data_IF_233880681144
#
_entry.id   IF_233880681144
#
_cell.length_a   1.000
_cell.length_b   1.000
_cell.length_c   1.000
_cell.angle_alpha   90.00
_cell.angle_beta   90.00
_cell.angle_gamma   90.00
#
_symmetry.space_group_name_H-M   'P 1'
#
loop_
_entity.id
_entity.type
_entity.pdbx_description
1 polymer ?
#
# COMPACT_ATOMS: atom_id res chain seq x y z
N UNK A 1 -25.80 -14.31 -26.71
CA UNK A 1 -24.13 -13.58 -25.98
C UNK A 1 -25.07 -12.62 -25.13
N UNK A 2 -24.66 -13.45 -23.56
CA UNK A 2 -25.44 -12.30 -22.27
C UNK A 2 -24.43 -11.19 -22.30
N UNK A 3 -24.68 -10.14 -22.88
CA UNK A 3 -24.13 -8.47 -22.13
C UNK A 3 -24.09 -8.59 -20.92
N UNK A 4 -23.57 -8.97 -20.16
CA UNK A 4 -23.31 -8.98 -18.71
C UNK A 4 -22.81 -7.56 -18.59
N UNK A 5 -23.49 -6.27 -17.94
CA UNK A 5 -23.66 -4.96 -17.95
C UNK A 5 -22.12 -5.35 -16.79
N UNK A 6 -21.03 -4.42 -16.87
CA UNK A 6 -19.85 -4.31 -15.22
C UNK A 6 -20.78 -3.80 -14.34
N UNK A 7 -19.85 -5.14 -13.77
CA UNK A 7 -21.11 -4.82 -12.33
C UNK A 7 -20.24 -3.42 -11.25
N UNK A 8 -21.19 -2.37 -11.15
CA UNK A 8 -20.50 -1.24 -10.88
C UNK A 8 -20.29 -1.38 -9.44
N UNK A 9 -19.52 -0.50 -8.85
CA UNK A 9 -19.36 -0.96 -7.38
C UNK A 9 -19.63 0.15 -7.05
N UNK A 10 -20.08 0.86 -5.97
CA UNK A 10 -20.53 2.29 -5.38
C UNK A 10 -19.47 2.48 -4.09
N UNK A 11 -18.64 3.17 -3.95
CA UNK A 11 -17.77 3.49 -2.93
C UNK A 11 -18.55 4.38 -1.99
N UNK A 12 -18.55 3.85 -0.60
CA UNK A 12 -19.35 4.26 0.36
C UNK A 12 -18.52 4.29 1.86
N UNK A 13 -17.38 3.95 1.60
CA UNK A 13 -15.94 3.73 2.77
C UNK A 13 -14.79 3.57 2.14
N UNK A 14 -13.33 4.42 2.63
CA UNK A 14 -12.21 4.93 2.29
C UNK A 14 -11.52 4.45 3.37
N UNK A 15 -9.78 4.10 3.34
CA UNK A 15 -9.22 3.59 3.71
C UNK A 15 -8.43 4.74 3.54
N UNK A 16 -7.72 5.68 4.26
CA UNK A 16 -6.52 6.49 3.22
C UNK A 16 -5.23 6.48 4.50
N UNK A 17 -4.28 5.67 4.15
CA UNK A 17 -3.00 5.96 4.58
C UNK A 17 -1.57 6.40 3.83
N UNK A 18 -0.89 7.36 4.04
CA UNK A 18 -0.47 8.09 2.35
C UNK A 18 0.91 8.51 3.82
N UNK A 19 1.91 8.50 2.78
CA UNK A 19 3.05 9.11 2.96
C UNK A 19 3.05 10.75 2.18
N UNK A 20 2.91 10.81 1.16
CA UNK A 20 2.62 12.36 0.44
C UNK A 20 1.06 12.53 0.67
N UNK A 21 0.71 13.86 0.59
CA UNK A 21 -0.17 14.71 0.83
C UNK A 21 -0.90 15.30 -0.26
N UNK A 22 0.18 15.29 -1.33
CA UNK A 22 -0.64 15.97 -2.45
C UNK A 22 -1.88 15.87 -3.29
N UNK A 23 -2.47 16.62 -2.93
CA UNK A 23 -4.45 16.24 -3.68
C UNK A 23 -5.35 15.91 -2.64
N UNK A 24 -5.11 15.18 -1.13
CA UNK A 24 -5.39 14.44 -0.57
C UNK A 24 -6.40 15.11 -0.05
N UNK A 25 -6.12 16.69 0.08
CA UNK A 25 -7.40 17.58 0.50
C UNK A 25 -8.63 17.64 -0.70
N UNK A 26 -7.97 17.79 -1.83
CA UNK A 26 -9.25 17.59 -3.09
C UNK A 26 -10.12 16.55 -2.91
N UNK A 27 -8.75 14.97 -2.99
CA UNK A 27 -9.55 14.06 -3.28
C UNK A 27 -10.94 13.71 -1.65
N UNK A 28 -10.45 14.27 -0.43
CA UNK A 28 -11.12 13.89 0.82
C UNK A 28 -12.19 14.63 1.06
N UNK A 29 -12.16 15.80 0.38
CA UNK A 29 -13.11 16.90 0.21
C UNK A 29 -14.50 15.83 -1.40
N UNK A 30 -13.81 15.89 -2.06
CA UNK A 30 -14.76 14.84 -2.77
C UNK A 30 -15.82 13.80 -2.50
N UNK A 31 -15.04 12.92 -1.75
CA UNK A 31 -15.24 11.89 -0.83
C UNK A 31 -16.40 12.42 0.31
N UNK A 32 -16.27 13.46 0.54
CA UNK A 32 -16.70 14.09 2.22
C UNK A 32 -18.76 14.12 1.09
N UNK A 33 -18.05 15.04 0.43
CA UNK A 33 -19.34 15.58 -0.59
C UNK A 33 -20.16 14.48 -1.10
N UNK A 34 -19.44 13.43 -1.65
CA UNK A 34 -20.51 11.96 -1.62
C UNK A 34 -21.27 11.12 -0.48
N UNK A 35 -20.68 11.80 0.80
CA UNK A 35 -20.97 11.01 2.10
C UNK A 35 -20.44 9.82 2.28
N UNK A 36 -18.92 9.24 1.95
CA UNK A 36 -17.64 8.66 1.71
C UNK A 36 -17.93 8.46 3.46
N UNK A 37 -17.77 7.27 3.88
CA UNK A 37 -16.67 7.41 5.55
C UNK A 37 -15.27 7.02 5.30
N UNK A 38 -14.09 7.81 5.49
CA UNK A 38 -13.30 8.17 5.52
C UNK A 38 -12.55 7.45 7.14
N UNK A 39 -12.13 5.99 6.73
CA UNK A 39 -11.02 6.21 8.08
C UNK A 39 -9.48 6.78 7.61
N UNK A 40 -9.09 7.01 8.81
CA UNK A 40 -7.43 6.56 8.45
C UNK A 40 -6.41 6.86 9.66
N UNK A 41 -5.23 7.23 10.05
CA UNK A 41 -4.44 6.52 10.85
C UNK A 41 -3.06 7.77 10.83
N UNK A 42 -2.45 8.23 12.03
CA UNK A 42 -1.23 8.71 12.48
C UNK A 42 -1.41 9.97 11.64
N UNK A 43 -0.23 10.54 10.76
CA UNK A 43 -0.20 11.78 10.64
C UNK A 43 -1.26 12.14 9.23
N UNK A 44 -1.89 11.45 8.63
CA UNK A 44 -2.47 11.28 7.90
C UNK A 44 -4.25 11.72 7.69
N UNK A 45 -4.32 10.65 9.50
CA UNK A 45 -5.39 11.46 10.40
C UNK A 45 -5.45 12.83 10.22
N UNK A 46 -4.39 13.30 11.21
CA UNK A 46 -4.10 14.66 11.82
C UNK A 46 -3.93 15.59 10.34
N UNK A 47 -3.36 15.20 9.07
CA UNK A 47 -3.44 16.09 8.33
C UNK A 47 -5.19 16.30 7.69
N UNK A 48 -6.15 15.48 7.54
CA UNK A 48 -7.17 15.43 6.80
C UNK A 48 -8.05 15.83 7.93
N UNK A 49 -7.83 15.47 9.17
CA UNK A 49 -8.54 16.42 10.44
C UNK A 49 -8.57 17.97 10.74
N UNK A 50 -7.50 18.44 10.27
CA UNK A 50 -7.12 20.04 10.35
C UNK A 50 -8.02 20.55 9.04
N UNK A 51 -8.04 19.70 7.93
CA UNK A 51 -8.86 20.59 6.84
C UNK A 51 -10.54 20.46 7.32
N UNK A 52 -10.48 19.97 8.50
CA UNK A 52 -12.39 20.21 9.20
C UNK A 52 -12.85 19.29 8.24
N UNK A 53 -12.32 18.14 7.80
CA UNK A 53 -13.24 16.97 7.01
C UNK A 53 -13.18 15.66 7.55
N UNK A 54 -14.97 15.64 7.73
CA UNK A 54 -15.26 14.01 8.73
C UNK A 54 -14.35 13.17 8.74
N UNK A 55 -13.68 12.48 9.96
CA UNK A 55 -12.80 11.72 9.34
C UNK A 55 -12.99 10.44 10.72
N UNK A 56 -13.06 9.04 10.83
CA UNK A 56 -12.63 8.39 11.52
C UNK A 56 -11.43 7.67 12.03
N UNK A 57 -11.10 7.54 13.12
CA UNK A 57 -9.50 6.85 13.40
C UNK A 57 -9.47 5.45 13.11
N UNK A 58 -8.61 4.46 12.91
CA UNK A 58 -8.52 2.96 12.83
C UNK A 58 -8.67 2.84 14.17
N UNK A 59 -7.87 3.32 14.91
CA UNK A 59 -7.76 2.88 16.43
C UNK A 59 -9.12 3.06 17.02
N UNK A 60 -10.16 3.94 16.74
CA UNK A 60 -11.49 3.82 17.21
C UNK A 60 -12.04 2.56 16.59
N UNK A 61 -12.11 2.33 15.30
CA UNK A 61 -12.66 0.94 14.78
C UNK A 61 -12.37 0.14 15.29
N UNK A 62 -10.94 -0.14 15.67
CA UNK A 62 -10.28 -1.22 16.03
C UNK A 62 -10.14 -1.49 17.71
N UNK A 63 -10.54 -0.01 18.35
CA UNK A 63 -10.20 -0.76 19.94
C UNK A 63 -8.78 -0.91 20.47
N UNK A 64 -7.84 -0.30 19.40
CA UNK A 64 -6.45 -0.98 19.54
C UNK A 64 -5.78 0.57 19.32
N UNK A 65 -4.64 0.58 20.01
CA UNK A 65 -4.30 1.26 20.53
C UNK A 65 -2.89 1.15 19.34
N UNK A 66 -2.40 2.31 18.80
CA UNK A 66 -1.15 2.47 18.04
C UNK A 66 0.02 1.91 18.71
N UNK A 67 1.08 0.72 18.45
CA UNK A 67 1.88 0.48 19.35
C UNK A 67 2.99 0.27 18.53
N UNK A 68 4.15 0.34 19.75
CA UNK A 68 5.75 -0.21 18.88
C UNK A 68 6.21 0.40 18.14
N UNK A 69 6.35 2.11 18.17
CA UNK A 69 6.69 3.11 17.72
C UNK A 69 5.64 3.35 16.31
N UNK A 70 4.01 2.93 16.36
CA UNK A 70 3.38 2.83 14.92
C UNK A 70 3.71 1.96 14.13
N UNK A 71 4.39 0.70 14.64
CA UNK A 71 4.73 -0.36 13.53
C UNK A 71 3.34 -1.16 13.34
N UNK A 72 2.56 -1.19 14.63
CA UNK A 72 1.00 -1.78 14.58
C UNK A 72 0.36 -1.02 14.74
N UNK A 73 -0.85 -0.87 13.69
CA UNK A 73 -2.07 -0.10 13.85
C UNK A 73 -2.69 -0.65 13.18
N UNK A 74 -2.89 -1.15 11.84
CA UNK A 74 -3.83 -1.11 10.53
C UNK A 74 -3.60 -2.75 10.95
N UNK A 75 -2.55 -3.11 11.06
CA UNK A 75 -2.86 -5.23 10.87
C UNK A 75 -3.12 -5.21 11.91
N UNK A 76 -4.77 -5.35 11.71
CA UNK A 76 -6.39 -6.11 12.59
C UNK A 76 -7.12 -6.28 11.97
N UNK A 77 -7.67 -7.27 12.22
CA UNK A 77 -8.54 -8.11 11.96
C UNK A 77 -10.06 -7.36 11.22
N UNK A 78 -10.66 -6.35 11.71
CA UNK A 78 -11.70 -5.52 11.47
C UNK A 78 -10.82 -4.54 10.37
N UNK A 79 -10.25 -4.18 10.16
CA UNK A 79 -9.31 -3.60 8.93
C UNK A 79 -9.05 -4.74 7.61
N UNK A 80 -8.58 -5.63 8.13
CA UNK A 80 -8.27 -6.37 6.83
C UNK A 80 -9.43 -7.08 6.72
N UNK A 81 -10.29 -7.55 7.42
CA UNK A 81 -11.68 -7.98 7.21
C UNK A 81 -12.63 -7.21 6.41
N UNK A 82 -12.30 -5.88 6.75
CA UNK A 82 -12.93 -5.09 5.77
C UNK A 82 -12.61 -4.96 4.41
N UNK A 83 -11.75 -5.08 4.04
CA UNK A 83 -10.88 -5.32 3.06
C UNK A 83 -11.09 -6.27 2.22
N UNK A 84 -11.08 -7.76 2.88
CA UNK A 84 -10.68 -9.17 2.26
C UNK A 84 -12.31 -9.49 2.19
N UNK A 85 -13.27 -9.14 2.68
CA UNK A 85 -14.38 -9.47 2.86
C UNK A 85 -15.63 -9.92 1.43
N UNK A 86 -16.27 -10.59 1.21
CA UNK A 86 -16.97 -10.26 -0.07
C UNK A 86 -18.22 -10.60 0.07
N UNK A 87 -18.75 -10.73 -0.33
CA UNK A 87 -20.78 -10.83 -0.41
C UNK A 87 -21.09 -12.55 -0.40
N UNK A 88 -20.39 -13.44 0.14
CA UNK A 88 -20.71 -14.67 0.68
C UNK A 88 -21.71 -14.45 2.02
N UNK A 89 -22.61 -15.09 2.21
CA UNK A 89 -23.37 -14.96 3.38
C UNK A 89 -22.49 -15.46 4.53
N UNK A 90 -21.75 -16.05 4.18
CA UNK A 90 -20.44 -16.34 5.25
C UNK A 90 -20.28 -15.14 6.17
N UNK A 91 -18.96 -14.18 4.90
CA UNK A 91 -18.84 -12.80 4.93
C UNK A 91 -19.55 -12.44 5.61
N UNK A 92 -21.11 -12.41 5.55
CA UNK A 92 -22.00 -10.82 5.70
C UNK A 92 -22.27 -11.29 7.13
N UNK A 93 -22.18 -12.54 7.91
CA UNK A 93 -22.47 -13.10 8.96
C UNK A 93 -21.79 -12.67 9.57
N UNK A 94 -19.93 -13.22 9.14
CA UNK A 94 -19.08 -12.61 10.20
C UNK A 94 -18.72 -11.47 10.44
N UNK A 95 -18.89 -10.42 9.65
CA UNK A 95 -18.79 -9.23 9.26
C UNK A 95 -20.10 -8.56 10.00
N UNK A 96 -21.25 -9.05 10.55
CA UNK A 96 -22.17 -8.51 11.49
C UNK A 96 -22.00 -9.19 13.27
N UNK A 97 -21.62 -10.46 13.24
CA UNK A 97 -20.84 -10.55 14.58
C UNK A 97 -19.89 -9.95 15.03
N UNK A 98 -18.51 -9.31 13.53
CA UNK A 98 -17.14 -9.16 14.76
C UNK A 98 -17.43 -7.65 14.51
N UNK A 99 -18.77 -7.24 14.21
CA UNK A 99 -18.51 -5.29 13.82
C UNK A 99 -17.74 -4.90 12.90
N UNK A 100 -17.70 -6.00 11.61
CA UNK A 100 -16.42 -5.34 10.52
C UNK A 100 -16.82 -4.33 9.77
N UNK A 101 -16.63 -3.27 9.29
CA UNK A 101 -17.16 -2.58 8.04
C UNK A 101 -16.61 -2.40 6.84
N UNK A 102 -17.36 -2.08 6.20
CA UNK A 102 -17.07 -2.18 4.67
C UNK A 102 -15.80 -1.18 4.18
N UNK A 103 -14.77 -1.64 3.56
CA UNK A 103 -13.72 -0.85 3.23
C UNK A 103 -13.70 -1.16 1.58
N UNK A 104 -14.29 0.07 0.94
CA UNK A 104 -14.83 -0.14 -0.88
C UNK A 104 -13.47 0.76 -1.23
N UNK A 105 -12.78 1.14 -0.77
CA UNK A 105 -11.44 2.01 -1.83
C UNK A 105 -10.52 2.33 -0.43
N UNK A 106 -9.44 2.00 -0.60
CA UNK A 106 -8.08 1.99 -0.29
C UNK A 106 -7.35 2.90 -0.54
N UNK A 107 -6.66 3.96 -0.40
CA UNK A 107 -5.66 4.55 -0.48
C UNK A 107 -4.26 4.88 -0.26
N UNK A 108 -2.93 3.80 -0.59
CA UNK A 108 -2.26 4.05 0.01
C UNK A 108 -0.91 4.33 -0.69
N UNK A 109 0.27 5.24 -0.70
CA UNK A 109 1.51 5.24 -0.85
C UNK A 109 2.51 4.56 0.26
N UNK A 110 3.22 4.20 -0.38
CA UNK A 110 4.25 3.32 0.18
C UNK A 110 5.40 4.24 0.64
N UNK A 111 6.31 4.27 1.68
CA UNK A 111 7.42 5.51 1.74
C UNK A 111 8.48 4.61 0.50
N UNK A 112 9.48 5.81 0.61
CA UNK A 112 10.03 5.96 -0.47
C UNK A 112 11.22 5.18 -0.09
N UNK A 113 11.36 3.54 -0.22
CA UNK A 113 12.64 3.20 0.14
C UNK A 113 14.04 3.46 -0.13
N UNK A 114 14.03 3.38 -1.81
CA UNK A 114 15.00 4.27 -2.08
C UNK A 114 15.60 5.47 -1.39
N UNK A 115 14.66 6.49 -1.80
CA UNK A 115 15.08 7.73 -1.25
C UNK A 115 16.12 7.85 -0.39
N UNK A 116 15.77 6.32 0.64
CA UNK A 116 16.16 6.59 2.40
C UNK A 116 17.33 5.75 2.00
N UNK A 117 17.78 5.21 1.54
CA UNK A 117 18.74 4.46 1.08
C UNK A 117 20.03 5.54 0.53
N UNK A 118 19.32 6.23 -0.24
CA UNK A 118 20.22 7.34 -0.99
C UNK A 118 20.83 8.67 0.01
N UNK A 119 19.74 8.66 1.27
CA UNK A 119 20.19 9.75 1.98
C UNK A 119 21.14 9.65 3.20
N UNK A 120 20.99 8.51 3.95
CA UNK A 120 21.66 8.05 4.83
C UNK A 120 22.45 6.41 4.41
N UNK A 121 23.28 6.58 5.03
CA UNK A 121 24.14 4.83 5.42
C UNK A 121 23.77 4.04 6.47
N UNK A 122 23.40 4.81 7.53
CA UNK A 122 22.62 4.04 9.08
C UNK A 122 21.52 3.00 8.60
N UNK A 123 22.12 1.47 8.53
CA UNK A 123 21.26 0.48 8.37
C UNK A 123 19.91 0.61 8.84
N UNK A 124 20.21 1.30 10.45
CA UNK A 124 18.68 0.88 11.05
C UNK A 124 17.53 1.52 11.03
N UNK A 125 18.20 2.53 10.09
CA UNK A 125 17.34 3.58 9.77
C UNK A 125 16.58 3.39 8.57
N UNK A 126 17.68 2.73 7.81
CA UNK A 126 16.50 2.40 6.40
C UNK A 126 15.87 0.83 7.00
N UNK A 127 16.38 0.20 7.79
CA UNK A 127 15.14 -1.45 7.88
C UNK A 127 14.29 -0.62 8.34
N UNK A 128 14.43 0.54 9.43
CA UNK A 128 13.05 1.10 10.05
C UNK A 128 11.69 1.67 9.06
N UNK A 129 12.41 1.82 7.91
CA UNK A 129 11.41 2.54 6.93
C UNK A 129 10.94 1.91 5.66
N UNK A 130 11.29 0.41 5.98
CA UNK A 130 10.62 -0.81 5.56
C UNK A 130 9.00 -0.82 5.98
N UNK A 131 8.21 -0.31 5.21
CA UNK A 131 6.91 -0.43 5.47
C UNK A 131 6.16 -1.72 4.93
N UNK A 132 5.75 -2.24 6.31
CA UNK A 132 4.89 -3.51 6.92
C UNK A 132 2.93 -3.32 6.16
N UNK A 133 2.80 -2.38 6.94
CA UNK A 133 1.13 -2.14 7.10
C UNK A 133 0.74 -1.68 5.79
N UNK A 134 1.53 -0.27 5.02
CA UNK A 134 0.92 0.06 4.07
C UNK A 134 1.02 -0.83 2.67
N UNK A 135 2.17 -1.90 2.55
CA UNK A 135 1.99 -2.60 1.46
C UNK A 135 1.13 -4.22 1.84
N UNK A 136 0.90 -4.51 3.01
CA UNK A 136 -0.07 -5.56 3.39
C UNK A 136 -1.86 -5.04 2.82
N UNK A 137 -1.81 -3.61 3.28
CA UNK A 137 -3.28 -3.01 2.97
C UNK A 137 -3.08 -2.84 1.51
N UNK A 138 -2.34 -2.65 0.54
CA UNK A 138 -2.28 -2.78 -1.08
C UNK A 138 -2.60 -4.10 -1.21
N UNK A 139 -2.14 -4.87 -1.14
CA UNK A 139 -1.98 -6.35 -1.77
C UNK A 139 -3.64 -6.84 -1.81
N UNK A 140 -3.94 -7.23 0.21
CA UNK A 140 -5.35 -6.79 0.34
C UNK A 140 -6.58 -6.53 -0.27
N UNK A 141 -6.51 -5.22 -0.53
CA UNK A 141 -7.33 -4.62 -1.91
C UNK A 141 -7.43 -5.18 -2.88
N UNK A 142 -6.02 -5.20 -3.33
CA UNK A 142 -5.45 -5.29 -4.73
C UNK A 142 -6.06 -7.09 -5.22
N UNK A 143 -5.96 -8.33 -4.09
CA UNK A 143 -6.48 -9.10 -4.14
C UNK A 143 -7.96 -9.49 -4.17
N UNK A 144 -8.56 -8.36 -3.25
CA UNK A 144 -9.91 -8.05 -3.41
C UNK A 144 -10.83 -6.89 -4.46
N UNK A 145 -10.08 -6.99 -5.54
CA UNK A 145 -10.78 -5.87 -6.69
C UNK A 145 -12.16 -6.19 -7.20
N UNK A 146 -12.36 -7.46 -6.95
CA UNK A 146 -14.10 -7.53 -7.03
C UNK A 146 -14.91 -6.58 -6.04
N UNK A 147 -14.54 -6.28 -4.89
CA UNK A 147 -15.22 -5.87 -4.19
C UNK A 147 -14.69 -4.12 -3.38
N UNK A 148 -13.41 -3.99 -3.98
CA UNK A 148 -12.44 -2.94 -3.56
C UNK A 148 -11.90 -2.04 -4.73
N UNK A 149 -11.46 -0.72 -4.36
CA UNK A 149 -10.34 0.09 -5.74
C UNK A 149 -9.46 0.05 -4.61
N UNK A 150 -8.03 0.10 -5.06
CA UNK A 150 -6.98 0.26 -5.08
C UNK A 150 -6.18 1.21 -5.13
N UNK A 151 -6.13 2.09 -5.14
CA UNK A 151 -5.07 3.24 -5.42
C UNK A 151 -3.39 3.09 -4.41
N UNK A 152 -2.98 2.64 -5.44
CA UNK A 152 -1.23 2.50 -4.65
C UNK A 152 0.04 3.73 -4.56
N UNK A 153 -0.40 4.37 -5.83
CA UNK A 153 0.57 5.56 -6.18
C UNK A 153 -0.59 6.96 -6.44
N UNK A 154 0.50 7.99 -6.30
CA UNK A 154 -0.48 9.31 -6.05
C UNK A 154 -0.68 9.60 -8.02
N UNK A 155 0.09 8.83 -8.60
CA UNK A 155 0.16 9.11 -9.86
C UNK A 155 -1.49 8.58 -10.51
N UNK A 156 -1.75 7.51 -9.80
CA UNK A 156 -3.67 7.57 -9.93
C UNK A 156 -4.58 8.28 -9.21
N UNK A 157 -4.12 9.33 -8.39
CA UNK A 157 -5.24 10.91 -8.03
C UNK A 157 -5.83 11.23 -8.90
N UNK A 158 -5.61 11.82 -9.98
CA UNK A 158 -6.04 12.23 -11.16
C UNK A 158 -7.62 11.40 -11.66
N UNK A 159 -7.02 10.20 -11.78
CA UNK A 159 -8.02 8.94 -12.11
C UNK A 159 -9.23 8.68 -11.04
N UNK A 160 -8.79 8.42 -9.80
CA UNK A 160 -9.83 8.92 -8.71
C UNK A 160 -10.43 9.60 -9.06
N UNK A 161 -9.87 10.81 -8.81
CA UNK A 161 -10.87 12.31 -9.06
C UNK A 161 -11.68 12.25 -9.80
N UNK A 162 -11.66 11.56 -11.03
CA UNK A 162 -12.45 11.35 -12.10
C UNK A 162 -13.80 10.39 -11.52
N UNK A 163 -12.98 9.84 -10.93
CA UNK A 163 -14.08 8.59 -10.75
C UNK A 163 -15.09 9.31 -9.64
N UNK A 164 -14.78 10.11 -8.95
CA UNK A 164 -15.27 10.16 -7.63
C UNK A 164 -16.24 11.69 -7.68
N UNK A 165 -15.79 12.45 -8.80
CA UNK A 165 -16.47 13.53 -9.46
C UNK A 165 -17.29 12.89 -9.74
N UNK A 166 -17.71 11.65 -10.52
CA UNK A 166 -18.76 11.09 -11.42
C UNK A 166 -19.48 11.03 -10.48
N UNK A 167 -19.60 9.25 -10.60
CA UNK A 167 -21.12 8.58 -9.38
C UNK A 167 -20.58 8.24 -8.34
N UNK A 168 -19.42 8.29 -8.35
CA UNK A 168 -18.66 7.86 -6.93
C UNK A 168 -18.54 6.23 -7.14
N UNK A 169 -18.71 5.70 -8.32
CA UNK A 169 -18.49 3.85 -8.60
C UNK A 169 -17.46 4.10 -9.69
N UNK A 170 -17.36 2.04 -9.91
CA UNK A 170 -16.27 2.31 -10.44
C UNK A 170 -16.47 0.37 -11.33
N UNK A 171 -15.92 0.30 -12.53
CA UNK A 171 -16.49 -1.01 -13.29
C UNK A 171 -15.71 -1.97 -12.63
N UNK A 172 -15.14 -3.30 -12.82
CA UNK A 172 -14.53 -4.53 -12.38
C UNK A 172 -13.04 -4.60 -13.16
N UNK A 173 -13.88 -3.59 -14.49
CA UNK A 173 -12.05 -3.77 -15.70
C UNK A 173 -11.08 -2.61 -14.78
N UNK A 174 -11.64 -1.61 -14.44
CA UNK A 174 -10.69 -0.10 -13.57
C UNK A 174 -10.16 -0.91 -12.40
N UNK A 175 -11.06 -1.43 -11.75
CA UNK A 175 -10.46 -2.08 -10.61
C UNK A 175 -9.51 -3.43 -10.54
N UNK A 176 -9.80 -3.95 -11.62
CA UNK A 176 -8.79 -4.96 -12.12
C UNK A 176 -7.52 -4.49 -12.28
N UNK A 177 -7.29 -3.42 -13.45
CA UNK A 177 -6.39 -2.43 -13.82
C UNK A 177 -5.32 -2.40 -12.69
N UNK A 178 -6.05 -1.29 -12.16
CA UNK A 178 -5.31 -0.51 -11.08
C UNK A 178 -4.71 -2.17 -10.00
N UNK A 179 -5.42 -3.14 -9.51
CA UNK A 179 -5.17 -4.43 -8.54
C UNK A 179 -3.91 -4.92 -9.20
N UNK A 180 -3.71 -5.05 -10.13
CA UNK A 180 -2.45 -5.19 -11.55
C UNK A 180 -1.64 -4.34 -11.24
N UNK A 181 -1.71 -2.94 -11.03
CA UNK A 181 -0.57 -2.38 -11.09
C UNK A 181 -0.12 -1.77 -9.14
N UNK A 182 -1.03 -1.97 -8.39
CA UNK A 182 -0.79 -2.18 -7.05
C UNK A 182 0.22 -3.67 -6.78
N UNK A 183 -0.03 -4.95 -7.55
CA UNK A 183 0.45 -6.10 -7.06
C UNK A 183 2.37 -5.73 -8.21
N UNK A 184 2.39 -5.13 -9.13
CA UNK A 184 3.37 -4.42 -9.39
C UNK A 184 4.20 -3.77 -8.38
N UNK A 185 3.25 -2.71 -7.90
CA UNK A 185 3.97 -1.42 -7.11
C UNK A 185 4.58 -2.56 -5.57
N UNK A 186 3.89 -3.42 -5.55
CA UNK A 186 4.33 -4.36 -4.41
C UNK A 186 5.27 -4.91 -5.01
N UNK A 187 5.43 -5.82 -5.39
CA UNK A 187 6.93 -6.69 -6.28
C UNK A 187 8.38 -5.32 -6.59
N UNK A 188 7.66 -4.59 -7.07
CA UNK A 188 8.68 -3.70 -7.55
C UNK A 188 9.67 -2.94 -5.86
N UNK A 189 8.66 -2.65 -5.09
CA UNK A 189 9.30 -2.76 -3.42
C UNK A 189 9.69 -3.51 -2.92
N UNK A 190 9.48 -4.87 -2.98
CA UNK A 190 10.00 -5.89 -2.04
C UNK A 190 11.48 -6.34 -2.91
N UNK A 191 11.63 -6.06 -4.44
CA UNK A 191 12.71 -6.20 -5.19
C UNK A 191 13.62 -5.08 -4.63
N UNK A 192 13.51 -4.12 -4.55
CA UNK A 192 14.36 -2.89 -4.05
C UNK A 192 14.73 -2.86 -1.87
N UNK A 193 14.24 -3.47 -1.89
CA UNK A 193 14.21 -4.12 -0.22
C UNK A 193 15.47 -5.75 -0.43
N UNK A 194 14.97 -6.36 -1.09
CA UNK A 194 15.69 -7.61 -1.26
C UNK A 194 17.55 -7.08 -1.97
N UNK A 195 17.13 -6.57 -3.06
CA UNK A 195 18.97 -5.81 -3.22
C UNK A 195 18.99 -5.06 -2.43
N UNK A 196 18.79 -4.60 -1.64
CA UNK A 196 19.29 -3.86 -0.09
C UNK A 196 19.93 -4.53 0.42
N UNK A 197 19.48 -5.61 1.26
CA UNK A 197 19.61 -7.06 2.23
C UNK A 197 20.63 -7.48 1.45
N UNK A 198 20.98 -8.20 0.05
CA UNK A 198 21.47 -9.14 -0.67
C UNK A 198 23.02 -8.19 -0.56
N UNK A 199 22.98 -7.15 -0.99
CA UNK A 199 24.53 -6.31 -1.19
C UNK A 199 24.98 -6.49 0.47
N UNK A 200 24.18 -6.42 1.05
CA UNK A 200 24.72 -6.28 2.39
C UNK A 200 25.60 -7.42 2.74
N UNK A 201 24.53 -7.74 2.90
CA UNK A 201 25.12 -10.21 2.78
C UNK A 201 26.29 -10.25 2.11
N UNK A 202 26.39 -10.09 0.76
CA UNK A 202 27.48 -10.08 0.11
C UNK A 202 28.30 -9.71 0.69
N UNK A 203 28.61 -8.32 1.32
CA UNK A 203 30.11 -7.59 1.30
C UNK A 203 30.52 -8.00 2.89
N UNK A 204 29.53 -8.80 3.62
CA UNK A 204 29.89 -9.10 5.08
C UNK A 204 30.20 -10.88 4.55
N UNK A 205 29.96 -11.25 3.64
CA UNK A 205 30.22 -12.70 3.62
C UNK A 205 31.76 -13.47 2.34
N UNK A 206 31.53 -12.01 1.67
CA UNK A 206 32.43 -12.21 0.35
C UNK A 206 33.58 -11.68 0.58
N UNK A 207 35.03 -12.21 0.83
CA UNK A 207 36.43 -11.68 -0.36
C UNK A 207 35.97 -11.59 -0.98
N UNK A 208 35.65 -10.25 -1.76
CA UNK A 208 35.97 -9.72 -2.62
C UNK A 208 37.16 -9.68 -3.23
N UNK A 209 37.68 -10.57 -4.42
CA UNK A 209 38.45 -10.19 -5.14
C UNK A 209 38.62 -9.46 -6.40
N UNK A 210 39.61 -8.20 -6.41
CA UNK A 210 39.92 -7.73 -7.86
C UNK A 210 40.23 -9.08 -9.04
N UNK A 211 39.78 -9.19 -9.91
CA UNK A 211 40.68 -9.95 -11.12
C UNK A 211 41.30 -9.51 -12.06
N UNK A 212 42.63 -9.54 -11.92
CA UNK A 212 43.42 -8.94 -13.07
C UNK A 212 43.09 -8.64 -14.46
N UNK A 213 41.87 -9.58 -15.00
CA UNK A 213 41.10 -9.49 -16.21
C UNK A 213 39.78 -9.54 -16.14
N UNK A 214 39.17 -8.96 -16.63
CA UNK A 214 37.32 -9.04 -17.43
C UNK A 214 37.44 -9.47 -18.83
N UNK A 215 36.60 -10.08 -18.93
CA UNK A 215 36.27 -10.65 -20.05
C UNK A 215 37.31 -9.43 -21.47
N UNK A 216 37.49 -8.25 -20.90
CA UNK A 216 37.40 -7.21 -21.82
C UNK A 216 38.83 -6.70 -21.12
N UNK A 217 39.91 -6.25 -22.12
CA UNK A 217 41.07 -5.86 -21.44
C UNK A 217 40.51 -4.33 -20.56
N UNK A 218 39.25 -3.48 -20.71
CA UNK A 218 39.03 -2.57 -19.90
C UNK A 218 38.05 -2.47 -19.13
N UNK A 219 37.48 -3.78 -18.27
CA UNK A 219 36.25 -4.32 -17.79
C UNK A 219 37.47 -4.81 -16.14
N UNK A 220 37.26 -3.62 -15.50
CA UNK A 220 37.42 -4.78 -14.14
C UNK A 220 36.70 -6.15 -13.95
N UNK A 221 37.13 -7.26 -13.69
CA UNK A 221 36.47 -8.24 -13.13
C UNK A 221 36.65 -8.33 -11.63
N UNK A 222 35.60 -9.08 -11.17
CA UNK A 222 35.37 -8.78 -9.70
C UNK A 222 34.89 -10.56 -9.74
N UNK A 223 35.61 -11.33 -8.43
CA UNK A 223 35.01 -12.48 -8.35
C UNK A 223 34.35 -12.17 -6.67
N UNK A 224 33.04 -12.72 -6.33
CA UNK A 224 32.33 -12.69 -5.23
C UNK A 224 32.61 -13.99 -4.98
N UNK A 225 32.63 -15.03 -3.85
CA UNK A 225 32.88 -16.21 -3.27
C UNK A 225 34.25 -16.47 -2.73
N UNK A 226 34.16 -17.88 -1.90
CA UNK A 226 34.98 -18.71 -1.89
C UNK A 226 35.89 -19.28 -2.48
N UNK A 227 37.35 -19.31 -3.15
CA UNK A 227 37.82 -20.11 -4.52
C UNK A 227 38.52 -21.22 -3.11
N UNK A 228 37.81 -21.92 -2.74
CA UNK A 228 38.24 -23.50 -2.46
C UNK A 228 39.00 -24.04 -3.39
N UNK A 229 40.64 -24.41 -2.88
CA UNK A 229 41.61 -24.75 -3.89
C UNK A 229 40.89 -26.75 -4.18
#
# INVERSE_FOLDING_TARGET
>A
MYFSFPTMKKIRSALISVFNKDRIDEICSHLSSNNVTIYSTGGTYEYISNLGISIKKVEDLTSYPSILNGRVKTLHPKVFGGILKTNSESDIKDSKNYNIPDIDLVIVDLYPFEETVRNTKNHSEIIEKIDIGGVSLIRAAAKNYENVLCISSSSQYLKLIEIIKGDCSTDISTRKNLAAQAFKKSSDYDSKIFSYIDEETIQEDSVIRELRYGENPHQKGRFIGDLKD
#
